data_IF_378861552299
#
_entry.id   IF_378861552299
#
_cell.length_a   1.000
_cell.length_b   1.000
_cell.length_c   1.000
_cell.angle_alpha   90.00
_cell.angle_beta   90.00
_cell.angle_gamma   90.00
#
_symmetry.space_group_name_H-M   'P 1'
#
loop_
_entity.id
_entity.type
_entity.pdbx_description
1 polymer ?
#
# COMPACT_ATOMS: atom_id res chain seq x y z
N UNK A 1 -15.88 26.45 -11.33
CA UNK A 1 -14.13 26.70 -11.49
C UNK A 1 -13.68 28.23 -11.26
N UNK A 2 -13.97 28.54 -12.69
CA UNK A 2 -13.54 30.18 -13.05
C UNK A 2 -14.63 31.03 -12.31
N UNK A 3 -15.93 30.39 -12.27
CA UNK A 3 -16.68 31.65 -11.48
C UNK A 3 -16.76 31.80 -9.96
N UNK A 4 -16.01 30.55 -9.29
CA UNK A 4 -15.83 30.60 -8.11
C UNK A 4 -14.78 31.87 -7.46
N UNK A 5 -13.43 31.91 -8.61
CA UNK A 5 -12.77 32.82 -8.50
C UNK A 5 -12.54 34.40 -8.53
N UNK A 6 -13.33 34.25 -9.54
CA UNK A 6 -14.14 35.99 -10.02
C UNK A 6 -14.57 36.38 -8.91
N UNK A 7 -15.82 35.75 -7.97
CA UNK A 7 -16.58 36.39 -6.60
C UNK A 7 -15.98 36.32 -5.78
N UNK A 8 -14.94 35.76 -5.36
CA UNK A 8 -14.01 36.37 -3.95
C UNK A 8 -13.18 37.54 -4.12
N UNK A 9 -12.59 37.78 -5.51
CA UNK A 9 -12.34 39.18 -5.88
C UNK A 9 -13.20 40.34 -6.20
N UNK A 10 -14.15 40.42 -6.31
CA UNK A 10 -15.14 40.65 -6.09
C UNK A 10 -15.98 41.58 -4.87
N UNK A 11 -16.05 40.52 -3.97
CA UNK A 11 -16.24 40.87 -2.50
C UNK A 11 -15.23 41.51 -1.40
N UNK A 12 -13.97 41.89 -1.88
CA UNK A 12 -12.96 42.59 -1.43
C UNK A 12 -12.56 44.25 -1.47
N UNK A 13 -12.98 44.80 -2.98
CA UNK A 13 -12.79 45.57 -3.51
C UNK A 13 -13.64 47.02 -2.95
N UNK A 14 -13.31 47.00 -1.62
CA UNK A 14 -13.70 48.45 -1.26
C UNK A 14 -12.13 48.75 -1.20
N UNK A 15 -11.54 49.02 -2.04
CA UNK A 15 -10.19 49.34 -1.90
C UNK A 15 -8.77 49.65 -1.05
N UNK A 16 -9.50 49.11 0.44
CA UNK A 16 -8.59 48.92 1.23
C UNK A 16 -8.39 48.07 2.02
N UNK A 17 -8.79 47.17 2.02
CA UNK A 17 -8.76 45.91 3.16
C UNK A 17 -7.49 44.70 2.48
N UNK A 18 -6.47 44.68 2.56
CA UNK A 18 -5.78 43.33 2.16
C UNK A 18 -6.23 42.14 2.60
N UNK A 19 -5.56 40.89 2.12
CA UNK A 19 -5.62 39.87 2.32
C UNK A 19 -4.84 39.26 3.32
N UNK A 20 -5.12 38.69 4.65
CA UNK A 20 -4.22 38.77 5.74
C UNK A 20 -3.62 36.82 5.35
N UNK A 21 -4.38 36.28 4.27
CA UNK A 21 -4.49 34.97 4.32
C UNK A 21 -2.59 34.52 3.87
N UNK A 22 -2.20 34.10 4.42
CA UNK A 22 -0.75 33.63 4.83
C UNK A 22 -0.55 31.93 4.56
N UNK A 23 -1.48 30.69 4.24
CA UNK A 23 -1.51 29.96 4.25
C UNK A 23 -1.36 28.80 3.05
N UNK A 24 -0.50 27.81 3.12
CA UNK A 24 -0.24 26.73 2.16
C UNK A 24 -1.41 25.73 1.47
N UNK A 25 -2.03 25.94 0.49
CA UNK A 25 -2.85 25.05 -0.07
C UNK A 25 -2.43 23.35 0.21
N UNK A 26 -1.43 23.06 -0.40
CA UNK A 26 -0.47 22.04 -0.82
C UNK A 26 0.72 22.30 -0.86
N UNK A 27 1.67 20.85 -0.46
CA UNK A 27 2.90 20.79 -0.60
C UNK A 27 3.59 19.46 -1.18
N UNK A 28 4.29 19.69 -1.74
CA UNK A 28 5.43 18.16 -1.87
C UNK A 28 7.18 17.88 -1.43
N UNK A 29 7.45 17.55 -1.05
CA UNK A 29 9.29 17.26 -0.93
C UNK A 29 9.66 16.13 -1.57
N UNK A 30 10.41 16.47 -2.80
CA UNK A 30 10.90 15.28 -3.55
C UNK A 30 9.69 14.26 -4.43
N UNK A 31 9.29 15.40 -4.98
CA UNK A 31 7.54 15.16 -5.88
C UNK A 31 6.94 13.84 -4.76
N UNK A 32 6.78 13.78 -3.49
CA UNK A 32 5.91 12.87 -2.37
C UNK A 32 5.27 13.98 -1.59
N UNK A 33 3.79 13.62 -1.84
CA UNK A 33 3.06 14.52 -1.01
C UNK A 33 3.09 14.74 0.40
N UNK A 34 3.56 16.16 0.99
CA UNK A 34 3.47 16.42 1.99
C UNK A 34 2.30 16.74 3.29
N UNK A 35 2.13 16.54 4.18
CA UNK A 35 0.44 16.78 4.80
C UNK A 35 1.21 18.43 5.58
N UNK A 36 0.01 19.36 5.37
CA UNK A 36 0.31 20.60 5.64
C UNK A 36 -0.47 20.88 6.27
N UNK A 37 -0.29 21.19 7.82
CA UNK A 37 -0.89 22.27 9.13
C UNK A 37 -0.59 23.53 8.87
N UNK A 38 -1.80 24.24 8.56
CA UNK A 38 -1.71 25.56 8.83
C UNK A 38 -1.73 26.10 10.14
N UNK A 39 -2.33 24.90 11.49
CA UNK A 39 -2.53 25.99 12.65
C UNK A 39 -1.15 25.67 13.31
N UNK A 40 -0.40 24.53 12.84
CA UNK A 40 1.03 23.97 13.61
C UNK A 40 1.87 24.95 13.56
N UNK A 41 2.07 25.46 11.87
CA UNK A 41 2.93 26.27 10.99
C UNK A 41 4.12 24.87 10.30
N UNK A 42 3.25 23.91 9.84
CA UNK A 42 4.37 22.61 9.71
C UNK A 42 4.07 22.16 8.44
N UNK A 43 5.37 21.97 7.52
CA UNK A 43 4.72 20.49 6.34
C UNK A 43 5.60 20.07 6.36
N UNK A 44 5.17 18.20 6.43
CA UNK A 44 5.71 17.42 7.12
C UNK A 44 5.69 15.83 5.89
N UNK A 45 6.24 15.04 5.20
CA UNK A 45 6.65 14.24 4.53
C UNK A 45 7.44 13.22 5.18
N UNK A 46 6.79 11.76 5.02
CA UNK A 46 7.46 10.96 5.56
C UNK A 46 8.26 9.99 4.52
N UNK A 47 9.53 9.40 4.40
CA UNK A 47 10.17 8.89 3.52
C UNK A 47 10.26 7.02 4.36
N UNK A 48 10.33 6.45 3.26
CA UNK A 48 11.00 5.12 3.81
C UNK A 48 12.72 4.89 4.72
N UNK A 49 12.25 3.80 5.42
CA UNK A 49 13.86 3.34 5.89
C UNK A 49 15.01 3.37 4.58
N UNK A 50 16.22 3.56 5.03
CA UNK A 50 17.58 3.83 3.86
C UNK A 50 16.87 5.28 2.88
N UNK A 51 15.95 5.44 3.04
CA UNK A 51 16.35 6.98 2.07
C UNK A 51 17.17 8.20 2.81
N UNK A 52 17.77 8.41 1.68
CA UNK A 52 19.00 9.86 2.35
C UNK A 52 18.58 10.93 1.62
N UNK A 53 18.04 11.86 2.89
CA UNK A 53 17.91 12.85 2.51
C UNK A 53 19.24 14.15 1.98
N UNK A 54 18.63 14.53 0.72
CA UNK A 54 19.46 15.37 -0.13
C UNK A 54 18.81 16.79 -0.16
N UNK A 55 19.34 17.32 -1.29
CA UNK A 55 18.82 18.43 -2.46
C UNK A 55 17.94 18.05 -2.94
N UNK A 56 16.02 18.53 -2.32
CA UNK A 56 15.11 17.82 -2.69
C UNK A 56 14.48 18.71 -3.34
N UNK A 57 13.93 18.93 -4.25
CA UNK A 57 12.52 19.86 -4.54
C UNK A 57 11.59 19.73 -3.78
N UNK A 58 11.70 21.04 -3.16
CA UNK A 58 10.00 21.60 -2.15
C UNK A 58 9.09 22.34 -3.39
N UNK A 59 7.82 21.74 -3.36
CA UNK A 59 6.99 22.45 -4.20
C UNK A 59 5.78 22.62 -3.55
N UNK A 60 5.24 23.96 -3.38
CA UNK A 60 4.56 24.45 -2.95
C UNK A 60 2.72 25.09 -3.11
N UNK A 61 1.93 25.21 -3.18
CA UNK A 61 1.04 26.07 -3.46
C UNK A 61 -0.13 26.68 -2.27
N UNK A 62 0.75 28.29 -2.69
CA UNK A 62 -0.36 29.04 -1.58
C UNK A 62 -2.08 28.87 -1.80
N UNK A 63 -2.83 29.82 -0.93
CA UNK A 63 -3.84 29.62 -0.91
C UNK A 63 -4.80 30.97 -1.17
N UNK A 64 -3.70 31.97 -1.11
CA UNK A 64 -3.83 33.32 -1.98
C UNK A 64 -2.76 33.74 -2.90
N UNK A 65 -3.48 33.81 -3.93
CA UNK A 65 -1.99 34.23 -4.96
C UNK A 65 -1.61 35.24 -5.27
N UNK A 66 -2.06 35.98 -3.93
CA UNK A 66 -1.45 37.64 -3.51
C UNK A 66 -0.14 37.68 -2.42
N UNK A 67 -0.36 36.05 -2.01
CA UNK A 67 0.84 35.79 -1.00
C UNK A 67 2.10 35.45 -1.56
N UNK A 68 3.03 35.81 -1.26
CA UNK A 68 4.40 35.04 -1.56
C UNK A 68 5.80 34.47 -0.18
N UNK A 69 6.52 33.85 -1.13
CA UNK A 69 7.03 32.92 0.19
C UNK A 69 8.72 33.55 -0.33
N UNK A 70 9.39 32.98 0.55
CA UNK A 70 11.13 33.80 0.81
C UNK A 70 11.96 32.89 -0.14
N UNK A 71 11.27 31.56 -0.87
CA UNK A 71 12.00 30.83 -1.69
C UNK A 71 10.85 30.50 -2.97
N UNK A 72 11.42 30.28 -4.46
CA UNK A 72 10.87 30.06 -5.37
C UNK A 72 9.85 28.29 -4.94
N UNK A 73 8.87 27.90 -5.29
CA UNK A 73 8.44 26.30 -5.38
C UNK A 73 8.53 25.85 -6.53
N UNK A 74 9.34 24.54 -6.07
CA UNK A 74 9.97 23.72 -7.05
C UNK A 74 11.50 23.56 -6.57
N UNK A 75 12.38 24.26 -6.43
CA UNK A 75 13.56 24.78 -5.80
C UNK A 75 13.90 23.79 -4.93
N UNK A 76 15.69 23.01 -5.13
CA UNK A 76 16.11 21.88 -4.45
C UNK A 76 16.48 22.97 -3.43
N UNK A 77 16.32 22.40 -2.29
CA UNK A 77 17.21 22.77 -0.87
C UNK A 77 17.61 21.41 -0.38
N UNK A 78 18.37 21.43 0.73
CA UNK A 78 19.49 20.59 1.74
C UNK A 78 18.79 19.91 2.59
N UNK A 79 18.17 19.13 2.36
CA UNK A 79 17.15 18.28 3.79
C UNK A 79 18.38 17.33 4.95
N UNK A 80 20.17 17.21 3.81
CA UNK A 80 20.65 16.58 4.98
C UNK A 80 21.32 16.61 6.47
N UNK A 81 20.93 18.51 6.15
CA UNK A 81 21.15 19.03 7.76
C UNK A 81 19.88 19.54 8.61
N UNK A 82 18.83 18.81 7.83
CA UNK A 82 17.57 19.05 9.00
C UNK A 82 16.27 19.46 8.51
N UNK A 83 15.47 19.90 9.35
CA UNK A 83 14.27 20.80 8.49
C UNK A 83 14.28 22.26 8.08
N UNK A 84 13.73 22.75 7.34
CA UNK A 84 13.99 23.89 6.49
C UNK A 84 12.80 25.20 7.11
N UNK A 85 13.21 26.00 6.89
CA UNK A 85 11.70 27.35 7.36
C UNK A 85 11.64 27.91 5.89
N UNK A 86 9.96 27.97 5.70
CA UNK A 86 9.35 28.61 4.34
C UNK A 86 8.74 30.28 5.32
N UNK A 87 9.21 31.11 4.86
CA UNK A 87 8.59 32.66 5.58
C UNK A 87 7.09 33.03 4.00
N UNK A 88 5.93 32.41 4.25
CA UNK A 88 5.28 32.87 3.49
C UNK A 88 4.28 34.17 4.31
N UNK A 89 4.35 35.40 3.08
CA UNK A 89 4.05 37.14 3.10
C UNK A 89 2.93 37.04 2.86
N UNK A 90 1.69 37.62 3.23
CA UNK A 90 0.48 38.14 3.22
C UNK A 90 0.47 39.22 2.32
N UNK A 91 -0.14 39.53 1.80
CA UNK A 91 -1.08 41.00 0.82
C UNK A 91 -0.65 41.87 1.88
N UNK A 92 -1.18 41.38 2.79
CA UNK A 92 -0.96 43.11 4.34
C UNK A 92 0.23 43.41 4.71
N UNK A 93 0.80 42.46 4.55
CA UNK A 93 2.38 41.95 5.01
C UNK A 93 2.06 41.22 6.30
N UNK A 94 1.63 40.62 7.05
CA UNK A 94 1.69 39.36 7.65
C UNK A 94 2.19 38.44 7.39
N UNK A 95 3.01 37.82 8.70
CA UNK A 95 3.98 36.44 7.77
C UNK A 95 3.63 35.38 8.58
N UNK A 96 4.11 34.29 8.12
CA UNK A 96 4.21 32.80 8.84
C UNK A 96 5.09 32.38 8.47
N UNK A 97 5.60 31.33 9.55
CA UNK A 97 6.87 30.88 9.05
C UNK A 97 6.64 29.28 9.41
N UNK A 98 6.65 28.85 8.54
CA UNK A 98 6.63 27.49 7.90
C UNK A 98 7.37 26.06 8.78
N UNK A 99 7.54 25.11 9.31
CA UNK A 99 9.25 23.83 9.54
C UNK A 99 8.11 22.90 8.15
N UNK A 100 9.48 23.22 7.19
CA UNK A 100 9.66 22.18 6.24
C UNK A 100 10.01 20.25 7.04
N UNK A 101 9.34 19.18 7.46
CA UNK A 101 10.19 18.03 7.61
C UNK A 101 10.16 16.95 6.60
N UNK A 102 11.14 16.78 6.49
CA UNK A 102 11.89 15.45 5.52
C UNK A 102 12.03 14.21 6.60
N UNK A 103 11.09 13.71 6.93
CA UNK A 103 11.22 12.69 8.38
C UNK A 103 11.54 11.10 8.07
N UNK A 104 12.71 10.18 7.80
CA UNK A 104 12.95 8.96 7.42
C UNK A 104 12.90 8.13 8.52
N UNK A 105 11.76 7.16 8.41
CA UNK A 105 11.31 6.39 8.79
C UNK A 105 12.38 5.43 9.31
N UNK A 106 12.36 4.91 10.53
CA UNK A 106 13.39 3.83 11.29
C UNK A 106 12.91 2.56 11.12
N UNK A 107 11.25 2.31 11.04
CA UNK A 107 10.44 1.20 10.62
C UNK A 107 11.08 0.87 9.18
N UNK A 108 10.66 -1.06 9.23
CA UNK A 108 11.34 -1.63 7.32
C UNK A 108 9.45 -1.39 6.60
N UNK A 109 9.93 -0.74 5.62
CA UNK A 109 8.67 0.14 4.36
C UNK A 109 7.99 -0.88 3.85
N UNK A 110 6.49 -0.85 3.61
CA UNK A 110 5.29 -1.57 3.23
C UNK A 110 5.36 -0.68 2.28
N UNK A 111 5.00 -1.23 0.80
CA UNK A 111 4.45 -0.77 -0.30
C UNK A 111 3.10 -1.49 -0.16
N UNK A 112 2.10 -0.84 -0.27
CA UNK A 112 0.64 -1.67 0.11
C UNK A 112 0.03 -1.02 -1.31
N UNK A 113 0.07 -2.00 -2.39
CA UNK A 113 -0.84 -1.70 -3.54
C UNK A 113 -2.49 -1.46 -3.48
N UNK A 114 -3.04 -0.33 -2.91
CA UNK A 114 -5.02 -0.44 -3.21
C UNK A 114 -5.22 0.30 -3.70
N UNK A 115 -6.46 0.26 -4.69
CA UNK A 115 -7.29 0.48 -5.24
C UNK A 115 -7.45 1.67 -6.19
N UNK A 116 -7.13 2.83 -4.58
CA UNK A 116 -6.99 4.22 -4.63
C UNK A 116 -5.94 5.07 -4.17
N UNK A 117 -4.84 4.03 -3.68
CA UNK A 117 -3.62 4.82 -2.61
C UNK A 117 -4.20 4.99 -1.92
N UNK A 118 -5.06 4.67 -0.76
CA UNK A 118 -5.09 5.08 0.42
C UNK A 118 -6.10 3.46 1.20
N UNK A 119 -5.72 4.11 2.72
CA UNK A 119 -6.90 3.21 3.22
C UNK A 119 -7.93 3.24 3.03
N UNK A 120 -8.63 1.92 3.35
CA UNK A 120 -10.00 1.98 3.31
C UNK A 120 -10.82 1.63 4.51
N UNK A 121 -12.12 2.22 4.92
CA UNK A 121 -12.69 2.02 6.55
C UNK A 121 -12.89 1.12 7.06
N UNK A 122 -13.21 0.25 6.10
CA UNK A 122 -12.83 -1.04 6.74
C UNK A 122 -11.27 -2.12 7.23
N UNK A 123 -10.37 -1.34 6.65
CA UNK A 123 -9.17 -1.59 6.77
C UNK A 123 -8.22 -1.98 8.37
N UNK A 124 -9.39 -1.31 9.24
CA UNK A 124 -8.58 -1.34 10.39
C UNK A 124 -7.71 -2.94 11.20
N UNK A 125 -8.48 -3.49 11.49
CA UNK A 125 -7.76 -4.82 11.62
C UNK A 125 -7.04 -5.30 10.68
N UNK A 126 -6.96 -5.61 9.31
CA UNK A 126 -5.71 -5.70 8.40
C UNK A 126 -4.60 -4.52 8.66
N UNK A 127 -4.82 -3.32 9.23
CA UNK A 127 -3.49 -2.77 9.30
C UNK A 127 -3.21 -2.28 10.55
N UNK A 128 -3.79 -2.95 11.79
CA UNK A 128 -3.46 -3.49 12.82
C UNK A 128 -2.13 -4.80 12.35
N UNK A 129 -2.17 -5.87 11.60
CA UNK A 129 -1.40 -6.58 11.25
C UNK A 129 0.13 -5.92 11.30
N UNK A 130 0.38 -4.60 10.39
CA UNK A 130 1.36 -3.77 10.27
C UNK A 130 1.50 -2.69 10.79
N UNK A 131 1.23 -2.77 11.72
CA UNK A 131 1.37 -1.63 12.95
C UNK A 131 2.89 -1.21 13.49
N UNK A 132 3.78 -2.78 13.21
CA UNK A 132 5.57 -2.46 13.46
C UNK A 132 6.29 -1.85 12.19
N UNK A 133 5.46 -1.21 11.35
CA UNK A 133 6.14 -1.33 9.72
C UNK A 133 5.96 0.41 9.38
N UNK A 134 6.20 0.64 8.28
CA UNK A 134 6.15 2.25 7.83
C UNK A 134 5.26 1.67 6.24
N UNK A 135 3.70 1.53 6.96
CA UNK A 135 3.22 1.02 5.38
C UNK A 135 2.42 2.43 4.73
N UNK A 136 3.27 2.36 3.29
CA UNK A 136 3.11 3.47 2.78
C UNK A 136 1.84 3.22 0.95
N UNK A 137 1.02 3.53 1.46
CA UNK A 137 -0.04 3.27 0.40
C UNK A 137 -0.14 3.80 -1.28
N UNK A 138 -0.04 2.36 -2.40
CA UNK A 138 0.55 2.91 -3.52
C UNK A 138 -1.12 2.84 -4.74
N UNK A 139 -1.25 3.91 -5.49
CA UNK A 139 -2.21 4.31 -6.19
C UNK A 139 -2.34 2.72 -7.44
N UNK A 140 -3.09 2.20 -7.44
CA UNK A 140 -3.09 0.96 -8.46
C UNK A 140 -3.98 2.03 -9.38
N UNK A 141 -4.91 2.80 -9.09
CA UNK A 141 -5.32 3.50 -10.69
C UNK A 141 -4.57 4.48 -11.23
N UNK A 142 -3.53 4.59 -10.70
CA UNK A 142 -2.12 5.27 -11.58
C UNK A 142 -2.15 4.87 -12.77
N UNK A 143 -1.25 5.66 -13.97
CA UNK A 143 -0.53 5.20 -15.19
C UNK A 143 0.85 3.92 -14.56
N UNK A 144 1.01 2.66 -15.23
CA UNK A 144 1.59 1.60 -14.67
C UNK A 144 3.41 1.90 -14.98
N UNK A 145 3.99 1.88 -13.97
CA UNK A 145 5.26 2.58 -14.38
C UNK A 145 6.18 1.23 -15.26
N UNK A 146 6.80 1.75 -16.12
CA UNK A 146 7.65 1.11 -17.63
C UNK A 146 8.86 0.68 -16.04
N UNK A 147 9.26 0.89 -15.43
CA UNK A 147 10.46 0.05 -14.34
C UNK A 147 9.58 -0.23 -12.90
N UNK A 148 9.09 -1.31 -12.93
CA UNK A 148 8.31 -1.85 -11.74
C UNK A 148 9.47 -2.40 -10.77
N UNK A 149 10.77 -2.45 -10.63
CA UNK A 149 11.71 -2.49 -9.89
C UNK A 149 12.14 -1.27 -9.05
N UNK A 150 12.31 -0.65 -10.30
CA UNK A 150 11.93 1.16 -9.51
C UNK A 150 11.49 1.50 -9.11
N UNK A 151 10.15 1.44 -9.00
CA UNK A 151 8.51 1.62 -8.61
C UNK A 151 8.72 1.30 -6.99
N UNK A 152 8.75 -0.16 -7.19
CA UNK A 152 9.03 -0.54 -5.74
C UNK A 152 10.41 -0.88 -4.84
N UNK A 153 11.83 -0.08 -5.53
CA UNK A 153 13.11 0.17 -4.99
C UNK A 153 12.37 0.01 -3.06
N UNK A 154 12.21 1.52 -2.90
CA UNK A 154 12.17 1.92 -1.51
C UNK A 154 11.61 0.90 -0.19
N UNK A 155 10.88 -0.16 -0.84
CA UNK A 155 10.00 -0.84 -0.21
C UNK A 155 10.60 -2.48 0.10
N UNK A 156 10.79 -2.50 1.37
CA UNK A 156 11.48 -4.26 1.57
C UNK A 156 10.32 -5.20 1.55
N UNK A 157 8.93 -5.36 1.56
CA UNK A 157 7.48 -5.70 1.37
C UNK A 157 6.73 -5.33 0.47
N UNK A 158 6.38 -5.60 -1.07
CA UNK A 158 5.03 -5.47 -1.56
C UNK A 158 4.23 -6.50 -0.82
N UNK A 159 2.77 -5.45 -0.38
CA UNK A 159 1.69 -5.82 -0.19
C UNK A 159 0.65 -5.78 -1.89
N UNK A 160 0.22 -6.60 -1.83
CA UNK A 160 -1.45 -6.85 -3.26
C UNK A 160 -2.56 -6.83 -2.08
N UNK A 161 -3.22 -5.24 -2.02
CA UNK A 161 -4.86 -5.31 -0.96
C UNK A 161 -5.41 -5.98 -2.00
N UNK A 162 -6.45 -6.59 -1.06
CA UNK A 162 -7.99 -7.79 -2.27
C UNK A 162 -8.54 -6.29 -2.85
N UNK A 163 -8.69 -5.06 -2.88
CA UNK A 163 -9.05 -4.28 -3.90
C UNK A 163 -8.65 -3.73 -4.96
N UNK A 164 -7.77 -4.03 -5.24
CA UNK A 164 -7.03 -4.16 -5.99
C UNK A 164 -7.54 -4.75 -7.40
N UNK A 165 -8.08 -4.77 -8.43
CA UNK A 165 -8.67 -5.60 -9.42
C UNK A 165 -7.51 -6.33 -9.99
N UNK A 166 -8.28 -7.44 -10.22
CA UNK A 166 -7.34 -8.88 -10.66
C UNK A 166 -7.00 -8.34 -11.55
N UNK A 167 -7.30 -7.50 -12.92
CA UNK A 167 -6.60 -7.35 -13.97
C UNK A 167 -5.91 -5.93 -14.07
N UNK A 168 -5.53 -5.09 -12.99
CA UNK A 168 -4.95 -3.96 -12.98
C UNK A 168 -3.60 -4.13 -13.47
N UNK A 169 -2.82 -3.25 -14.20
CA UNK A 169 -1.96 -3.04 -14.99
C UNK A 169 -0.60 -2.83 -14.42
N UNK A 170 -0.90 -2.52 -12.96
CA UNK A 170 -0.09 -2.30 -11.69
C UNK A 170 0.51 -3.72 -11.29
N UNK A 171 -0.84 -3.82 -10.47
CA UNK A 171 -1.57 -5.67 -10.16
C UNK A 171 -0.48 -6.91 -10.65
N UNK A 172 -0.91 -6.96 -12.09
CA UNK A 172 -0.37 -7.78 -13.17
C UNK A 172 1.19 -7.44 -13.13
N UNK A 173 1.68 -6.46 -13.57
CA UNK A 173 3.33 -6.64 -13.41
C UNK A 173 3.92 -6.17 -12.34
N UNK A 174 3.52 -6.65 -11.56
CA UNK A 174 4.03 -6.79 -9.88
C UNK A 174 4.06 -8.28 -9.69
N UNK A 175 3.96 -9.20 -10.66
CA UNK A 175 4.24 -10.84 -10.77
C UNK A 175 5.81 -11.00 -11.04
N UNK A 176 6.04 -10.02 -11.92
CA UNK A 176 7.40 -9.71 -12.58
C UNK A 176 8.52 -9.59 -11.46
N UNK A 177 8.12 -9.38 -10.26
CA UNK A 177 9.18 -8.67 -9.00
C UNK A 177 9.23 -10.12 -7.67
N UNK A 178 8.13 -11.32 -7.85
CA UNK A 178 8.40 -12.33 -7.42
C UNK A 178 9.91 -13.23 -7.99
N UNK A 179 10.20 -13.67 -6.22
CA UNK A 179 11.74 -14.13 -6.27
C UNK A 179 12.52 -12.90 -6.63
N UNK A 180 12.56 -11.66 -6.84
CA UNK A 180 12.88 -10.64 -6.68
C UNK A 180 12.88 -9.64 -5.15
N UNK A 181 11.60 -9.66 -5.10
CA UNK A 181 10.88 -8.40 -3.69
C UNK A 181 9.94 -9.94 -3.20
N UNK A 182 10.22 -9.48 -1.96
CA UNK A 182 8.67 -10.30 -0.85
C UNK A 182 7.64 -9.96 -1.09
N UNK A 183 6.39 -10.68 -1.64
CA UNK A 183 5.34 -10.20 -1.91
C UNK A 183 4.46 -10.66 -0.81
N UNK A 184 3.60 -10.32 -0.74
CA UNK A 184 2.12 -10.65 0.36
C UNK A 184 1.04 -9.97 -0.46
N UNK A 185 0.36 -11.07 -1.55
CA UNK A 185 -0.46 -10.96 -2.06
C UNK A 185 -2.05 -11.49 -1.49
N UNK A 186 -2.65 -10.15 -1.36
CA UNK A 186 -3.93 -10.76 -0.63
C UNK A 186 -5.02 -10.70 -1.72
N UNK A 187 -5.26 -10.77 -2.97
CA UNK A 187 -5.91 -10.84 -4.20
C UNK A 187 -6.01 -12.09 -5.08
N UNK A 188 -6.70 -13.15 -4.72
CA UNK A 188 -6.43 -14.48 -5.28
C UNK A 188 -6.74 -14.23 -6.85
N UNK A 189 -7.57 -13.56 -7.17
CA UNK A 189 -8.24 -13.19 -8.57
C UNK A 189 -6.97 -12.56 -9.42
N UNK A 190 -5.56 -12.34 -9.12
CA UNK A 190 -4.13 -12.23 -9.47
C UNK A 190 -3.92 -13.18 -10.59
N UNK A 191 -3.91 -14.22 -10.20
CA UNK A 191 -4.29 -16.01 -10.55
C UNK A 191 -4.28 -16.13 -11.74
N UNK A 192 -6.22 -15.55 -12.23
CA UNK A 192 -6.73 -15.96 -13.37
C UNK A 192 -5.69 -15.90 -14.72
N UNK A 193 -6.17 -16.43 -15.93
CA UNK A 193 -5.94 -15.95 -16.96
C UNK A 193 -5.89 -14.60 -17.74
N UNK A 194 -5.31 -14.43 -18.34
CA UNK A 194 -4.75 -12.95 -19.28
C UNK A 194 -4.93 -12.33 -17.87
N UNK A 195 -3.82 -12.65 -16.75
CA UNK A 195 -3.34 -11.77 -15.86
C UNK A 195 -1.99 -12.35 -15.65
N UNK A 196 -1.76 -13.32 -14.04
CA UNK A 196 -0.16 -13.76 -14.13
C UNK A 196 -0.51 -15.12 -14.58
N UNK A 197 -1.83 -16.31 -14.80
CA UNK A 197 -2.31 -17.16 -15.79
C UNK A 197 -1.40 -18.35 -14.64
N UNK A 198 -1.86 -17.91 -13.36
CA UNK A 198 -1.22 -19.33 -12.32
C UNK A 198 -2.47 -20.28 -11.63
N UNK A 199 -3.80 -19.74 -12.02
CA UNK A 199 -4.78 -20.69 -11.89
C UNK A 199 -5.16 -21.50 -13.32
N UNK A 200 -6.00 -22.29 -13.07
CA UNK A 200 -7.10 -22.84 -14.26
C UNK A 200 -7.78 -22.05 -14.15
N UNK A 201 -8.11 -21.89 -16.10
CA UNK A 201 -8.85 -20.92 -16.22
C UNK A 201 -10.39 -21.02 -16.15
N UNK A 202 -10.88 -19.54 -15.61
CA UNK A 202 -12.08 -19.54 -15.28
C UNK A 202 -12.43 -20.10 -13.97
N UNK A 203 -11.53 -20.56 -13.03
CA UNK A 203 -11.24 -20.95 -12.08
C UNK A 203 -10.55 -20.26 -10.64
N UNK A 204 -10.64 -18.71 -10.49
CA UNK A 204 -10.67 -18.50 -9.15
C UNK A 204 -12.04 -18.45 -8.37
N UNK A 205 -11.34 -19.73 -7.25
CA UNK A 205 -13.18 -19.65 -6.44
C UNK A 205 -12.98 -18.23 -5.89
N UNK A 206 -14.33 -17.95 -6.14
CA UNK A 206 -15.20 -17.11 -5.49
C UNK A 206 -15.35 -17.43 -4.00
N UNK A 207 -15.10 -16.68 -3.45
CA UNK A 207 -15.87 -16.87 -2.15
C UNK A 207 -16.81 -17.08 -1.86
N UNK A 208 -17.13 -18.26 -1.26
CA UNK A 208 -18.63 -18.29 -0.29
C UNK A 208 -18.41 -18.38 1.30
N UNK A 209 -19.47 -18.33 1.52
CA UNK A 209 -19.69 -18.18 3.14
C UNK A 209 -18.82 -18.86 4.25
N UNK A 210 -17.55 -18.42 4.39
CA UNK A 210 -16.60 -19.51 4.83
C UNK A 210 -16.20 -18.49 6.32
N UNK A 211 -15.95 -18.81 7.49
CA UNK A 211 -14.85 -18.48 8.51
C UNK A 211 -13.58 -18.94 8.79
N UNK A 212 -13.56 -19.49 8.19
CA UNK A 212 -12.45 -20.96 8.29
C UNK A 212 -11.82 -21.54 7.59
N UNK A 213 -10.52 -21.85 7.55
CA UNK A 213 -9.55 -22.96 6.61
C UNK A 213 -9.16 -23.75 7.26
N UNK A 214 -8.63 -25.08 6.41
CA UNK A 214 -8.27 -26.20 6.45
C UNK A 214 -6.82 -25.87 6.41
N UNK A 215 -6.12 -26.72 7.13
CA UNK A 215 -4.63 -26.07 7.44
C UNK A 215 -3.69 -27.34 7.16
N UNK A 216 -3.11 -27.61 6.05
CA UNK A 216 -2.33 -28.41 5.88
C UNK A 216 -0.70 -28.54 6.05
N UNK A 217 -0.61 -27.40 7.01
CA UNK A 217 1.17 -27.29 7.66
C UNK A 217 0.99 -26.74 8.40
N UNK A 218 0.57 -27.11 9.46
CA UNK A 218 0.42 -25.98 10.86
C UNK A 218 1.81 -25.85 11.33
N UNK A 219 2.59 -26.41 11.32
CA UNK A 219 4.03 -25.76 11.67
C UNK A 219 5.22 -24.93 10.81
N UNK A 220 3.92 -24.46 9.82
CA UNK A 220 4.64 -23.55 8.84
C UNK A 220 4.72 -22.29 9.76
N UNK A 221 5.71 -21.06 9.81
CA UNK A 221 6.09 -19.84 10.58
C UNK A 221 5.00 -19.07 10.93
N UNK A 222 4.12 -19.28 9.69
CA UNK A 222 3.27 -17.89 9.46
C UNK A 222 1.99 -18.50 10.27
N UNK A 223 2.05 -19.65 10.87
CA UNK A 223 1.07 -19.96 11.80
C UNK A 223 1.59 -20.01 13.41
N UNK A 224 2.50 -19.51 14.02
CA UNK A 224 2.86 -19.12 15.18
C UNK A 224 2.21 -18.49 15.87
N UNK A 225 1.62 -18.82 16.83
CA UNK A 225 0.40 -18.30 18.02
C UNK A 225 -0.84 -18.01 17.46
N UNK A 226 -1.66 -18.90 16.28
CA UNK A 226 -2.50 -19.14 15.97
C UNK A 226 -3.30 -20.11 16.77
N UNK A 227 -4.59 -20.31 17.14
CA UNK A 227 -5.22 -21.05 17.57
C UNK A 227 -5.68 -22.16 16.45
N UNK A 228 -5.72 -23.46 16.81
CA UNK A 228 -6.05 -24.13 15.70
C UNK A 228 -7.99 -25.01 16.34
N UNK A 229 -8.67 -25.61 15.93
CA UNK A 229 -9.57 -26.65 15.98
C UNK A 229 -9.75 -27.80 14.89
N UNK A 230 -8.84 -28.97 15.62
CA UNK A 230 -7.98 -29.83 14.46
C UNK A 230 -7.41 -29.35 13.11
N UNK A 231 -7.54 -29.23 12.31
CA UNK A 231 -7.02 -29.00 11.01
C UNK A 231 -7.69 -27.43 10.97
N UNK A 232 -8.92 -26.61 11.41
CA UNK A 232 -9.18 -25.79 11.23
C UNK A 232 -8.71 -24.70 11.55
N UNK A 233 -8.47 -23.51 11.14
CA UNK A 233 -8.11 -21.96 11.55
C UNK A 233 -9.33 -21.19 11.21
N UNK A 234 -10.13 -20.89 11.87
CA UNK A 234 -10.94 -19.79 11.65
C UNK A 234 -10.44 -18.41 12.15
N UNK A 235 -10.17 -17.66 10.95
CA UNK A 235 -10.11 -16.44 10.75
C UNK A 235 -11.08 -15.12 10.71
N UNK A 236 -12.67 -15.55 10.44
CA UNK A 236 -13.32 -14.44 10.38
C UNK A 236 -14.41 -14.60 11.96
N UNK A 237 -15.30 -13.53 12.90
CA UNK A 237 -15.81 -13.73 13.90
C UNK A 237 -17.57 -14.53 13.15
N UNK A 238 -17.76 -14.71 12.05
CA UNK A 238 -18.92 -15.49 11.43
C UNK A 238 -18.62 -15.49 9.68
N UNK A 239 -19.62 -16.54 9.34
CA UNK A 239 -18.71 -16.81 8.01
C UNK A 239 -19.00 -15.63 6.73
N UNK A 240 -18.62 -15.34 5.94
CA UNK A 240 -18.59 -14.26 5.05
C UNK A 240 -17.83 -14.52 3.52
N UNK A 241 -17.75 -13.73 2.56
CA UNK A 241 -17.27 -14.26 1.28
C UNK A 241 -16.17 -13.25 1.39
N UNK A 242 -15.09 -13.09 2.14
CA UNK A 242 -13.74 -12.47 2.38
C UNK A 242 -12.88 -13.74 2.27
N UNK A 243 -13.19 -15.09 2.56
CA UNK A 243 -11.97 -16.14 2.03
C UNK A 243 -12.28 -16.16 0.91
N UNK A 244 -11.51 -16.40 0.30
CA UNK A 244 -11.23 -16.48 -1.42
C UNK A 244 -10.06 -17.57 -1.70
N UNK A 245 -10.28 -18.22 -2.41
CA UNK A 245 -9.17 -19.55 -2.84
C UNK A 245 -8.98 -19.78 -4.61
N UNK A 246 -7.89 -20.22 -5.24
CA UNK A 246 -7.76 -20.50 -6.47
C UNK A 246 -7.80 -21.78 -6.28
N UNK A 247 -7.50 -22.09 -7.88
CA UNK A 247 -7.39 -23.82 -8.18
C UNK A 247 -6.15 -23.99 -9.35
N UNK A 248 -5.19 -24.62 -9.31
CA UNK A 248 -3.62 -25.04 -9.83
C UNK A 248 -3.94 -24.89 -11.11
N UNK A 249 -3.23 -24.22 -12.11
CA UNK A 249 -2.94 -24.38 -13.41
C UNK A 249 -2.17 -26.20 -13.35
N UNK A 250 -2.01 -26.78 -14.12
CA UNK A 250 -1.20 -27.64 -14.53
C UNK A 250 0.08 -27.32 -15.55
N UNK A 251 0.27 -26.02 -15.61
CA UNK A 251 1.57 -25.45 -16.17
C UNK A 251 2.89 -25.35 -14.77
N UNK A 252 4.18 -24.83 -15.70
CA UNK A 252 4.77 -24.02 -14.67
C UNK A 252 4.62 -22.44 -14.14
N UNK A 253 4.62 -22.05 -12.80
CA UNK A 253 4.94 -20.85 -12.63
C UNK A 253 5.68 -20.35 -13.18
N UNK A 254 5.29 -18.91 -13.83
CA UNK A 254 6.25 -17.95 -14.34
C UNK A 254 6.41 -16.50 -14.36
N UNK A 255 7.13 -15.91 -13.95
CA UNK A 255 7.43 -14.51 -13.84
C UNK A 255 8.23 -14.28 -15.49
N UNK A 256 8.18 -12.65 -15.57
CA UNK A 256 8.97 -12.24 -17.01
C UNK A 256 10.86 -13.54 -17.14
N UNK A 257 11.27 -13.31 -15.99
CA UNK A 257 12.92 -13.81 -15.77
C UNK A 257 12.90 -15.10 -14.92
N UNK A 258 11.58 -15.52 -14.70
CA UNK A 258 11.87 -16.78 -14.38
C UNK A 258 10.55 -18.05 -14.48
N UNK A 259 10.77 -19.34 -14.68
CA UNK A 259 9.84 -20.47 -14.62
C UNK A 259 10.09 -21.43 -13.30
N UNK A 260 9.62 -21.53 -12.38
CA UNK A 260 9.20 -23.02 -11.99
C UNK A 260 8.26 -23.71 -11.70
N UNK A 261 9.11 -25.36 -12.02
CA UNK A 261 8.28 -26.27 -11.76
C UNK A 261 6.72 -26.74 -10.27
N UNK A 262 5.66 -26.65 -10.76
CA UNK A 262 4.55 -26.50 -9.81
C UNK A 262 5.08 -27.51 -8.66
N UNK A 263 5.56 -28.68 -8.69
CA UNK A 263 6.06 -29.71 -8.01
C UNK A 263 6.86 -29.13 -6.97
N UNK A 264 8.02 -28.29 -7.61
CA UNK A 264 9.37 -28.08 -6.56
C UNK A 264 9.12 -26.68 -5.90
N UNK A 265 8.25 -25.99 -6.87
CA UNK A 265 8.10 -24.24 -5.77
C UNK A 265 7.09 -24.06 -4.86
N UNK A 266 5.70 -25.18 -5.17
CA UNK A 266 4.44 -24.90 -4.47
C UNK A 266 3.54 -25.65 -3.29
N UNK A 267 3.98 -24.89 -2.56
CA UNK A 267 3.68 -25.07 -0.77
C UNK A 267 2.37 -24.52 -0.38
N UNK A 268 1.08 -25.98 -0.78
CA UNK A 268 0.08 -25.47 -0.45
C UNK A 268 -0.06 -24.92 1.20
N UNK A 269 -0.69 -24.06 1.76
CA UNK A 269 -0.69 -24.40 3.36
C UNK A 269 -2.09 -24.24 3.91
N UNK A 270 -2.89 -23.73 3.04
CA UNK A 270 -4.40 -23.97 3.57
C UNK A 270 -5.43 -23.83 1.87
N UNK A 271 -6.26 -24.79 2.62
CA UNK A 271 -7.60 -25.22 1.63
C UNK A 271 -9.08 -24.28 2.14
N UNK A 272 -9.82 -24.72 1.23
CA UNK A 272 -11.47 -24.39 1.72
C UNK A 272 -11.91 -25.52 1.84
N UNK A 273 -12.67 -26.00 2.61
CA UNK A 273 -13.68 -27.33 2.43
C UNK A 273 -12.55 -28.38 2.51
N UNK A 274 -11.78 -28.76 2.74
CA UNK A 274 -10.16 -29.59 2.99
C UNK A 274 -10.54 -30.27 1.32
N UNK A 275 -10.51 -29.39 0.68
CA UNK A 275 -10.45 -29.34 -0.89
C UNK A 275 -9.73 -29.04 -1.67
N UNK A 276 -8.31 -29.68 -2.00
CA UNK A 276 -6.76 -29.60 -2.64
C UNK A 276 -6.88 -28.68 -3.61
N UNK A 277 -8.22 -28.57 -4.61
CA UNK A 277 -8.35 -27.71 -5.57
C UNK A 277 -8.75 -26.13 -5.23
N UNK A 278 -8.91 -26.10 -3.70
CA UNK A 278 -9.66 -24.52 -3.35
C UNK A 278 -8.66 -24.18 -2.47
N UNK A 279 -7.39 -23.90 -3.17
CA UNK A 279 -6.07 -22.88 -2.12
C UNK A 279 -6.43 -21.83 -1.81
N UNK A 280 -6.44 -21.31 -0.69
CA UNK A 280 -6.80 -20.46 -0.14
C UNK A 280 -5.03 -19.64 0.10
N UNK A 281 -4.63 -20.36 1.42
CA UNK A 281 -2.76 -20.10 1.53
C UNK A 281 -1.71 -21.06 0.40
N UNK A 282 -1.27 -20.24 -0.20
CA UNK A 282 0.01 -20.82 -1.20
C UNK A 282 1.19 -19.85 -1.23
N UNK A 283 2.31 -20.54 -0.89
CA UNK A 283 3.74 -20.09 -0.78
C UNK A 283 4.25 -20.56 -2.06
N UNK A 284 4.92 -19.92 -3.06
CA UNK A 284 5.79 -20.08 -3.67
C UNK A 284 7.52 -20.12 -3.30
N UNK A 285 8.09 -21.03 -2.92
CA UNK A 285 9.31 -21.12 -2.66
C UNK A 285 10.57 -20.90 -4.32
N UNK A 286 11.63 -20.14 -4.42
CA UNK A 286 12.40 -19.93 -5.46
C UNK A 286 13.66 -20.00 -5.06
N UNK A 287 13.92 -21.00 -4.55
CA UNK A 287 15.42 -21.53 -3.87
C UNK A 287 16.49 -20.19 -3.61
N UNK A 288 16.43 -19.67 -2.53
CA UNK A 288 17.30 -18.23 -2.32
C UNK A 288 16.83 -17.22 -2.67
N UNK A 289 15.51 -16.88 -3.45
CA UNK A 289 15.07 -15.76 -3.43
C UNK A 289 14.28 -15.15 -2.48
N UNK A 290 13.53 -14.28 -3.06
CA UNK A 290 12.43 -13.29 -2.33
C UNK A 290 11.21 -14.13 -2.23
N UNK A 291 10.53 -14.36 -1.24
CA UNK A 291 9.78 -15.14 -0.75
C UNK A 291 8.28 -14.23 -1.26
N UNK A 292 7.33 -15.11 -1.54
CA UNK A 292 6.07 -15.02 -2.16
C UNK A 292 4.87 -15.90 -1.60
N UNK A 293 3.72 -15.16 -0.64
CA UNK A 293 3.10 -15.81 -0.25
C UNK A 293 1.62 -15.12 -0.98
N UNK A 294 0.52 -15.94 -1.22
CA UNK A 294 -0.70 -15.29 -1.31
C UNK A 294 -1.43 -15.89 -0.43
N UNK A 295 -2.48 -15.11 0.38
CA UNK A 295 -3.25 -15.57 1.12
C UNK A 295 -4.76 -14.57 0.67
N UNK A 296 -5.63 -15.73 0.25
CA UNK A 296 -6.93 -15.47 -0.76
C UNK A 296 -7.62 -14.42 0.13
N UNK A 297 -7.85 -13.20 -0.61
CA UNK A 297 -9.30 -12.53 0.71
C UNK A 297 -9.84 -11.68 -0.90
N UNK A 298 -11.05 -11.38 -0.33
CA UNK A 298 -11.79 -10.34 -0.66
C UNK A 298 -12.07 -9.10 -0.42
N UNK A 299 -12.59 -8.09 -0.90
CA UNK A 299 -12.59 -6.68 -0.73
C UNK A 299 -14.84 -6.90 -0.72
N UNK A 300 -15.09 -7.70 -0.44
CA UNK A 300 -16.97 -7.40 -0.57
C UNK A 300 -16.96 -7.16 0.50
N UNK A 301 -17.96 -6.21 0.63
CA UNK A 301 -18.69 -5.60 1.75
C UNK A 301 -17.72 -5.19 3.11
N UNK A 302 -18.20 -4.99 4.50
CA UNK A 302 -17.36 -4.66 5.15
C UNK A 302 -16.03 -6.02 5.64
N UNK A 303 -15.29 -5.83 4.43
CA UNK A 303 -14.53 -7.14 4.82
C UNK A 303 -13.41 -7.44 5.88
N UNK A 304 -13.08 -6.71 6.38
CA UNK A 304 -12.15 -7.10 7.26
C UNK A 304 -12.29 -6.30 8.81
N UNK A 305 -13.66 -6.14 8.39
CA UNK A 305 -14.15 -5.76 10.24
C UNK A 305 -14.66 -7.46 10.73
N UNK A 306 -14.69 -8.40 9.74
CA UNK A 306 -15.17 -9.54 11.11
C UNK A 306 -13.72 -10.16 11.23
N UNK A 307 -12.44 -10.25 10.97
CA UNK A 307 -11.55 -10.73 11.41
C UNK A 307 -11.30 -10.61 12.64
N UNK A 308 -10.78 -12.04 13.17
CA UNK A 308 -10.58 -12.37 14.65
C UNK A 308 -8.98 -12.05 14.49
N UNK A 309 -8.78 -12.80 16.04
CA UNK A 309 -7.37 -12.53 16.21
C UNK A 309 -6.12 -13.42 15.37
N UNK A 310 -6.82 -14.66 15.15
CA UNK A 310 -6.19 -15.59 14.64
C UNK A 310 -5.56 -14.81 13.17
N UNK A 311 -6.60 -14.22 12.31
CA UNK A 311 -6.36 -13.28 10.92
C UNK A 311 -5.50 -12.35 11.29
N UNK A 312 -5.02 -11.84 11.97
CA UNK A 312 -4.36 -10.57 12.06
C UNK A 312 -3.08 -11.03 12.24
N UNK A 313 -2.63 -12.15 13.47
CA UNK A 313 -2.11 -13.06 13.62
C UNK A 313 -1.28 -13.37 12.60
N UNK A 314 -2.02 -14.06 11.75
CA UNK A 314 -1.76 -14.94 10.41
C UNK A 314 -1.20 -13.80 9.60
N UNK A 315 -1.74 -12.84 8.98
CA UNK A 315 -1.10 -11.37 8.76
C UNK A 315 -0.06 -10.96 8.92
N UNK A 316 0.42 -10.83 10.13
CA UNK A 316 1.50 -9.99 10.82
C UNK A 316 2.60 -11.19 10.98
N UNK A 317 2.55 -12.74 11.27
CA UNK A 317 3.43 -13.70 10.66
C UNK A 317 4.00 -13.60 9.35
N UNK A 318 2.95 -13.51 8.46
CA UNK A 318 3.30 -13.30 6.84
C UNK A 318 4.40 -12.93 6.47
N UNK A 319 3.82 -10.92 7.53
CA UNK A 319 4.60 -9.86 6.85
C UNK A 319 6.01 -10.74 7.55
N UNK A 320 6.08 -11.00 8.49
CA UNK A 320 7.51 -11.22 9.05
C UNK A 320 8.20 -12.39 8.52
N UNK A 321 7.54 -13.20 8.38
CA UNK A 321 8.09 -14.68 7.19
C UNK A 321 8.46 -13.96 6.11
N UNK A 322 8.06 -13.45 5.48
CA UNK A 322 8.38 -13.04 3.90
C UNK A 322 9.95 -11.61 4.01
N UNK A 323 9.78 -11.16 5.09
CA UNK A 323 10.96 -10.16 5.19
C UNK A 323 12.76 -11.05 6.14
N UNK A 324 12.25 -12.41 6.57
CA UNK A 324 13.49 -13.18 7.17
C UNK A 324 13.61 -14.14 5.62
#
# INVERSE_FOLDING_TARGET
AYLAATTELLSNDDGNSKSPDNTIKSATINGKKAIVDNEAKTITCQFVKGTIPGEWPVTFLLNSSLASADFESGNPHNFANGPLSIEVTAQDGSKAVYTVNAIVSDKIAVGMLTATGAAASYDGLLLSAFADYDVQFLDASATKPADMEAYYRNYDLIVIHASVAGNNPIGVATSDLAGIKPILNLKAFTYSKDRWSWSTPNNTEIGRMHSNVDVTLQNHPIFTNVAFDGDKLELLAQPSTVINAFQYVSAPFTGTSWTVPMETANHTLATIDGDDAKVHIHELNLDNSAKYLLIGLSNEGDSYTLFNTNAVNLLKNAAAYLLN
#
